data_IF_391809065772
#
_entry.id   IF_391809065772
#
_cell.length_a   1.000
_cell.length_b   1.000
_cell.length_c   1.000
_cell.angle_alpha   90.00
_cell.angle_beta   90.00
_cell.angle_gamma   90.00
#
_symmetry.space_group_name_H-M   'P 1'
#
loop_
_entity.id
_entity.type
_entity.pdbx_description
1 polymer ?
#
# COMPACT_ATOMS: atom_id res chain seq x y z
N UNK A 1 -20.70 -10.35 20.85
CA UNK A 1 -19.32 -9.27 20.14
C UNK A 1 -18.88 -9.54 18.94
N UNK A 2 -18.83 -8.44 18.22
CA UNK A 2 -18.38 -8.26 16.42
C UNK A 2 -16.91 -8.90 16.39
N UNK A 3 -16.62 -10.01 15.70
CA UNK A 3 -14.93 -10.35 15.61
C UNK A 3 -14.49 -9.81 14.49
N UNK A 4 -15.10 -8.53 13.57
CA UNK A 4 -14.27 -7.84 12.72
C UNK A 4 -13.08 -7.38 12.82
N UNK A 5 -12.76 -7.16 11.74
CA UNK A 5 -11.40 -6.43 12.04
C UNK A 5 -11.39 -5.63 10.87
N UNK A 6 -11.29 -4.39 11.08
CA UNK A 6 -10.70 -2.97 10.17
C UNK A 6 -9.43 -2.87 9.87
N UNK A 7 -9.02 -3.08 8.62
CA UNK A 7 -7.58 -3.17 8.40
C UNK A 7 -7.71 -1.72 7.40
N UNK A 8 -6.28 -0.67 7.33
CA UNK A 8 -6.42 0.72 6.43
C UNK A 8 -4.76 0.34 6.36
N UNK A 9 -5.05 0.59 4.72
CA UNK A 9 -3.68 0.94 4.26
C UNK A 9 -3.54 2.34 3.82
N UNK A 10 -2.88 3.26 4.39
CA UNK A 10 -2.83 4.71 4.70
C UNK A 10 -1.51 5.07 3.73
N UNK A 11 -1.76 4.65 2.55
CA UNK A 11 -0.81 5.62 1.23
C UNK A 11 -0.53 6.96 1.50
N UNK A 12 0.77 7.76 0.80
CA UNK A 12 0.66 9.03 0.00
C UNK A 12 -0.60 9.82 -0.45
N UNK A 13 -1.65 9.39 -1.01
CA UNK A 13 -2.47 9.64 -2.00
C UNK A 13 -4.11 9.54 -1.36
N UNK A 14 -4.30 7.70 -0.91
CA UNK A 14 -5.19 7.15 -1.04
C UNK A 14 -5.31 6.86 0.59
N UNK A 15 -6.53 6.89 1.17
CA UNK A 15 -6.74 5.50 2.29
C UNK A 15 -7.33 4.65 1.57
N UNK A 16 -7.13 3.56 1.81
CA UNK A 16 -7.84 1.75 1.30
C UNK A 16 -8.10 1.46 2.31
N UNK A 17 -9.39 0.71 2.75
CA UNK A 17 -9.70 -0.08 3.79
C UNK A 17 -10.28 -1.54 3.63
N UNK A 18 -10.50 -2.17 4.00
CA UNK A 18 -11.60 -3.31 4.84
C UNK A 18 -11.80 -3.83 5.41
N UNK A 19 -12.69 -4.23 6.10
CA UNK A 19 -13.94 -5.13 6.83
C UNK A 19 -14.01 -6.41 6.67
N UNK A 20 -13.49 -7.45 7.53
CA UNK A 20 -13.16 -8.70 7.69
C UNK A 20 -14.11 -9.18 8.74
N UNK A 21 -14.26 -10.53 8.39
CA UNK A 21 -15.07 -11.02 9.64
C UNK A 21 -14.89 -12.70 8.99
N UNK A 22 -13.70 -13.46 9.72
CA UNK A 22 -13.37 -14.90 9.65
C UNK A 22 -12.67 -14.75 8.73
N UNK A 23 -12.62 -15.22 7.65
CA UNK A 23 -11.97 -15.69 6.37
C UNK A 23 -12.42 -14.84 5.47
N UNK A 24 -13.61 -13.87 5.32
CA UNK A 24 -14.52 -13.04 4.57
C UNK A 24 -14.21 -12.21 4.44
N UNK A 25 -13.80 -10.93 3.29
CA UNK A 25 -14.35 -9.55 3.23
C UNK A 25 -15.44 -9.33 3.33
N UNK A 26 -15.94 -8.60 4.62
CA UNK A 26 -17.58 -7.93 4.18
C UNK A 26 -17.75 -6.47 3.65
N UNK A 27 -16.67 -5.92 3.82
CA UNK A 27 -16.83 -4.57 2.70
C UNK A 27 -15.20 -4.29 2.60
N UNK A 28 -15.19 -3.24 1.89
CA UNK A 28 -14.60 -2.49 1.43
C UNK A 28 -14.21 -1.36 0.69
N UNK A 29 -13.63 -0.60 0.87
CA UNK A 29 -13.56 0.84 0.25
C UNK A 29 -11.82 1.38 0.13
N UNK A 30 -12.17 2.61 -0.59
CA UNK A 30 -10.98 3.39 -0.68
C UNK A 30 -11.11 5.29 -1.54
N UNK A 31 -10.72 6.11 -0.67
CA UNK A 31 -10.15 7.35 -0.71
C UNK A 31 -9.58 8.07 -0.66
N UNK A 32 -9.69 9.15 -1.01
CA UNK A 32 -8.34 10.27 -0.92
C UNK A 32 -8.40 10.45 0.89
N UNK A 33 -7.00 10.57 0.85
CA UNK A 33 -6.20 10.98 2.24
C UNK A 33 -7.22 12.24 2.75
N UNK A 34 -8.35 13.09 2.33
CA UNK A 34 -8.26 14.01 2.80
C UNK A 34 -9.01 13.34 4.08
N UNK A 35 -9.67 15.10 4.95
CA UNK A 35 -10.00 14.80 6.15
C UNK A 35 -11.37 14.24 6.64
N UNK A 36 -11.89 14.02 5.02
CA UNK A 36 -13.24 13.60 5.00
C UNK A 36 -13.03 11.56 4.92
N UNK A 37 -12.12 11.20 4.97
CA UNK A 37 -11.61 9.90 5.14
C UNK A 37 -12.51 8.49 6.12
N UNK A 38 -12.48 9.37 7.41
CA UNK A 38 -13.08 8.78 8.24
C UNK A 38 -14.72 8.43 8.14
N UNK A 39 -15.43 9.50 7.06
CA UNK A 39 -16.77 9.10 6.67
C UNK A 39 -17.21 8.39 5.79
N UNK A 40 -16.08 7.70 5.35
CA UNK A 40 -16.06 6.28 4.32
C UNK A 40 -15.73 5.42 5.02
N UNK A 41 -15.32 5.10 6.48
CA UNK A 41 -14.89 4.17 6.91
C UNK A 41 -16.82 3.10 7.67
N UNK A 42 -16.92 1.86 8.10
CA UNK A 42 -18.32 1.48 8.09
C UNK A 42 -18.46 2.01 9.57
N UNK A 43 -20.07 1.86 9.85
CA UNK A 43 -20.57 2.67 10.60
C UNK A 43 -20.62 1.66 12.07
N UNK A 44 -20.66 0.16 11.60
CA UNK A 44 -20.28 -0.49 12.99
C UNK A 44 -19.21 -0.21 13.62
N UNK A 45 -18.49 -0.97 14.76
CA UNK A 45 -17.52 -0.29 15.18
C UNK A 45 -16.81 -1.94 15.15
N UNK A 46 -15.54 -2.12 14.55
CA UNK A 46 -15.25 -3.37 14.78
C UNK A 46 -14.59 -3.93 16.18
N UNK A 47 -13.83 -5.38 15.89
CA UNK A 47 -13.99 -5.28 17.58
C UNK A 47 -12.23 -5.36 17.25
N UNK A 48 -11.52 -4.51 16.06
CA UNK A 48 -9.94 -4.66 15.76
C UNK A 48 -9.88 -3.83 14.93
N UNK A 49 -8.77 -2.97 14.69
CA UNK A 49 -8.46 -2.09 13.89
C UNK A 49 -6.53 -1.77 13.48
N UNK A 50 -6.40 -2.52 12.63
CA UNK A 50 -4.88 -2.68 12.15
C UNK A 50 -4.55 -1.61 10.98
N UNK A 51 -3.46 -0.79 11.01
CA UNK A 51 -2.65 0.09 10.22
C UNK A 51 -1.46 0.13 9.80
N UNK A 52 -1.65 0.02 8.49
CA UNK A 52 -0.34 0.33 7.79
C UNK A 52 -0.44 1.92 7.19
N UNK A 53 0.67 2.39 7.69
CA UNK A 53 1.19 4.00 7.23
C UNK A 53 2.12 4.22 6.85
N UNK A 54 2.23 4.80 5.46
CA UNK A 54 2.91 5.78 4.94
C UNK A 54 3.28 7.07 5.21
N UNK A 55 2.03 7.71 5.59
CA UNK A 55 1.89 8.88 5.91
C UNK A 55 2.17 9.98 6.52
N UNK A 56 3.25 9.13 7.82
CA UNK A 56 3.91 10.39 8.80
C UNK A 56 2.65 10.68 10.11
N UNK A 57 3.63 10.37 11.19
CA UNK A 57 3.52 10.70 12.62
C UNK A 57 2.33 11.89 12.97
N UNK A 58 2.52 13.07 11.84
CA UNK A 58 1.44 14.08 12.21
C UNK A 58 -0.31 13.10 11.88
N UNK A 59 -0.13 12.33 10.55
CA UNK A 59 -1.43 12.22 9.86
C UNK A 59 -1.43 10.74 11.15
N UNK A 60 -0.93 9.98 10.99
CA UNK A 60 -1.15 8.97 11.79
C UNK A 60 -1.58 8.98 13.15
N UNK A 61 -0.89 9.98 14.25
CA UNK A 61 -1.64 10.28 15.27
C UNK A 61 -3.18 11.08 15.40
N UNK A 62 -3.52 11.82 14.46
CA UNK A 62 -4.50 12.09 14.11
C UNK A 62 -5.64 11.39 13.93
N UNK A 63 -5.21 10.01 12.66
CA UNK A 63 -6.36 9.19 12.75
C UNK A 63 -6.57 8.46 13.50
N UNK A 64 -5.72 7.97 14.52
CA UNK A 64 -5.37 7.07 15.84
C UNK A 64 -6.31 7.53 16.58
N UNK A 65 -6.55 9.08 17.04
CA UNK A 65 -7.35 9.38 17.87
C UNK A 65 -8.21 9.86 17.32
N UNK A 66 -8.80 10.19 16.34
CA UNK A 66 -10.04 9.83 15.71
C UNK A 66 -10.82 8.90 15.38
N UNK A 67 -10.19 7.86 15.14
CA UNK A 67 -10.16 6.09 15.13
C UNK A 67 -10.96 5.71 16.75
N UNK A 68 -10.20 6.24 17.87
CA UNK A 68 -10.63 5.91 19.39
C UNK A 68 -11.63 6.43 19.79
N UNK A 69 -11.81 8.11 19.12
CA UNK A 69 -12.97 8.77 19.33
C UNK A 69 -14.27 7.85 18.51
N UNK A 70 -14.15 7.38 17.70
CA UNK A 70 -15.43 7.45 16.68
C UNK A 70 -15.94 5.76 17.24
N UNK A 71 -14.53 5.10 17.51
CA UNK A 71 -15.40 3.64 17.43
C UNK A 71 -15.19 2.83 19.10
N UNK A 72 -14.08 3.54 20.01
CA UNK A 72 -13.84 3.39 21.05
C UNK A 72 -12.69 2.05 21.34
N UNK A 73 -12.09 1.94 19.71
CA UNK A 73 -10.68 1.09 19.72
C UNK A 73 -9.61 1.92 19.15
N UNK A 74 -8.94 1.26 19.65
CA UNK A 74 -7.38 2.34 19.17
C UNK A 74 -6.45 1.83 18.22
N UNK A 75 -6.17 1.92 17.42
CA UNK A 75 -5.56 1.85 16.16
C UNK A 75 -3.86 1.29 16.26
N UNK A 76 -3.96 -0.31 15.89
CA UNK A 76 -2.63 -1.39 15.90
C UNK A 76 -1.89 -0.65 14.77
N UNK A 77 -0.81 0.31 14.79
CA UNK A 77 0.04 0.82 13.92
C UNK A 77 1.10 -0.95 13.66
N UNK A 78 1.31 -0.75 12.40
CA UNK A 78 2.64 -1.81 11.63
C UNK A 78 3.55 -1.17 12.00
N UNK A 79 4.69 -2.32 12.55
CA UNK A 79 6.16 -1.83 12.19
C UNK A 79 7.21 -2.64 11.76
N UNK A 80 7.90 -2.06 10.83
CA UNK A 80 8.97 -3.12 10.37
C UNK A 80 9.76 -3.25 11.57
N UNK A 81 9.88 -4.73 11.22
CA UNK A 81 10.79 -5.26 12.72
C UNK A 81 11.71 -6.35 11.75
N UNK A 82 13.07 -6.20 12.39
CA UNK A 82 14.62 -7.18 11.45
C UNK A 82 13.70 -8.56 11.38
N UNK A 83 12.82 -9.45 12.22
CA UNK A 83 12.49 -10.69 11.12
C UNK A 83 10.64 -10.51 11.33
N UNK A 84 10.09 -11.66 10.08
CA UNK A 84 8.55 -11.62 10.94
C UNK A 84 8.07 -12.78 9.48
N UNK A 85 7.32 -13.62 10.50
CA UNK A 85 7.01 -14.79 9.52
C UNK A 85 7.54 -15.68 8.16
N UNK A 86 9.36 -15.89 8.41
CA UNK A 86 10.35 -16.01 8.10
C UNK A 86 10.85 -15.48 7.28
N UNK A 87 10.80 -13.91 6.97
CA UNK A 87 10.94 -13.02 5.95
C UNK A 87 12.79 -12.44 7.10
N UNK A 88 13.53 -11.67 6.55
CA UNK A 88 14.27 -11.06 7.09
C UNK A 88 14.49 -9.65 6.29
N UNK A 89 14.44 -8.74 7.49
CA UNK A 89 14.54 -7.51 6.39
C UNK A 89 15.89 -7.07 6.21
N UNK A 90 16.18 -6.41 5.37
CA UNK A 90 17.12 -6.23 4.00
C UNK A 90 18.51 -5.00 4.89
N UNK A 91 17.49 -4.29 5.11
CA UNK A 91 17.95 -2.66 5.53
C UNK A 91 18.98 -3.11 7.13
N UNK A 92 19.82 -2.20 6.87
CA UNK A 92 20.39 -1.77 8.21
C UNK A 92 19.70 -1.62 9.45
N UNK A 93 19.11 -0.37 9.08
CA UNK A 93 17.59 0.21 9.39
C UNK A 93 16.67 0.00 9.66
N UNK A 94 15.74 -1.22 10.18
CA UNK A 94 14.67 -1.53 9.24
C UNK A 94 13.08 -0.54 9.50
N UNK A 95 13.80 0.50 10.14
CA UNK A 95 12.42 1.90 9.84
C UNK A 95 13.22 2.47 8.75
N UNK A 96 13.83 2.33 7.56
CA UNK A 96 13.65 2.63 6.52
C UNK A 96 13.07 2.39 5.69
N UNK A 97 12.50 1.31 6.01
CA UNK A 97 11.77 0.53 5.03
C UNK A 97 10.50 0.94 5.31
N UNK A 98 9.76 1.03 3.60
CA UNK A 98 8.20 1.66 4.33
C UNK A 98 7.71 0.22 4.54
N UNK A 99 6.86 0.56 5.78
CA UNK A 99 5.99 -1.04 6.20
C UNK A 99 4.71 -1.14 5.15
N UNK A 100 4.64 -0.47 4.12
CA UNK A 100 3.47 -1.17 3.02
C UNK A 100 4.51 -2.24 2.29
N UNK A 101 5.47 -1.52 1.73
CA UNK A 101 6.52 -2.58 1.08
C UNK A 101 6.94 -3.70 2.19
N UNK A 102 7.36 -3.53 3.37
CA UNK A 102 7.52 -4.63 4.22
C UNK A 102 6.40 -5.89 4.35
N UNK A 103 5.32 -5.15 4.45
CA UNK A 103 4.01 -6.31 4.59
C UNK A 103 3.83 -6.99 3.44
N UNK A 104 3.88 -5.84 2.04
CA UNK A 104 3.63 -6.86 0.57
C UNK A 104 4.52 -8.09 0.29
N UNK A 105 6.06 -8.16 1.16
CA UNK A 105 7.15 -8.82 1.10
C UNK A 105 6.78 -10.36 2.08
N UNK A 106 6.49 -9.53 3.43
CA UNK A 106 5.92 -10.79 4.01
C UNK A 106 4.60 -11.70 3.44
N UNK A 107 3.99 -11.04 3.34
CA UNK A 107 2.17 -11.89 2.52
C UNK A 107 2.97 -12.39 1.09
N UNK A 108 3.90 -12.00 0.07
CA UNK A 108 4.37 -12.81 -1.02
C UNK A 108 5.20 -14.08 -0.73
N UNK A 109 6.44 -13.71 1.13
CA UNK A 109 6.86 -14.98 0.97
C UNK A 109 5.84 -15.45 1.86
N UNK A 110 4.83 -15.67 2.86
CA UNK A 110 3.74 -16.32 3.12
C UNK A 110 2.67 -17.12 2.32
N UNK A 111 2.28 -16.24 1.34
CA UNK A 111 1.66 -17.09 0.11
C UNK A 111 2.43 -18.11 -0.51
N UNK A 112 3.77 -17.89 -1.46
CA UNK A 112 4.28 -18.44 -2.25
C UNK A 112 5.26 -19.19 -1.51
N UNK A 113 6.13 -19.36 -0.49
CA UNK A 113 7.21 -19.83 0.25
C UNK A 113 8.55 -20.05 -0.86
N UNK A 114 8.59 -19.50 -1.46
CA UNK A 114 9.69 -19.47 -2.31
C UNK A 114 10.06 -17.67 -2.85
N UNK A 115 11.63 -17.70 -3.19
CA UNK A 115 12.32 -16.97 -3.75
C UNK A 115 11.42 -15.78 -4.48
N UNK A 116 10.90 -14.70 -4.83
CA UNK A 116 10.19 -13.81 -5.38
C UNK A 116 10.45 -12.29 -5.50
N UNK A 117 9.94 -11.81 -6.28
CA UNK A 117 10.07 -10.22 -6.98
C UNK A 117 8.83 -9.73 -6.38
N UNK A 118 8.25 -8.79 -5.57
CA UNK A 118 7.09 -8.21 -5.61
C UNK A 118 7.41 -6.45 -5.89
N UNK A 119 6.26 -6.58 -6.85
CA UNK A 119 5.89 -5.07 -7.74
C UNK A 119 4.62 -4.93 -7.11
N UNK A 120 4.57 -3.47 -6.92
CA UNK A 120 3.49 -3.20 -6.29
C UNK A 120 3.19 -1.19 -7.25
N UNK A 121 2.38 -1.30 -8.29
CA UNK A 121 1.97 -0.60 -9.23
C UNK A 121 1.12 0.48 -8.60
N UNK A 122 1.47 1.47 -7.91
CA UNK A 122 0.42 2.86 -7.19
C UNK A 122 0.72 4.12 -7.73
N UNK A 123 0.69 5.12 -6.81
CA UNK A 123 1.29 6.47 -7.00
C UNK A 123 2.69 6.42 -7.29
N UNK A 124 3.57 5.57 -6.68
CA UNK A 124 4.88 5.10 -7.02
C UNK A 124 4.81 3.36 -7.37
N UNK A 125 5.76 3.09 -8.03
CA UNK A 125 5.96 2.29 -8.55
C UNK A 125 6.93 1.39 -7.80
N UNK A 126 6.91 0.05 -7.08
CA UNK A 126 7.90 -0.23 -5.92
C UNK A 126 8.24 -1.75 -6.65
N UNK A 127 9.54 -1.82 -6.39
CA UNK A 127 9.84 -3.37 -6.35
C UNK A 127 10.69 -4.18 -5.39
N UNK A 128 10.46 -5.54 -4.92
CA UNK A 128 11.19 -5.53 -3.07
C UNK A 128 11.68 -7.17 -3.98
N UNK A 129 13.14 -7.77 -3.85
CA UNK A 129 13.47 -8.94 -4.25
C UNK A 129 13.84 -9.43 -2.40
N UNK A 130 13.11 -11.14 -3.03
CA UNK A 130 13.45 -11.68 -1.76
C UNK A 130 14.11 -13.18 -1.96
N UNK A 131 14.70 -13.15 -0.96
CA UNK A 131 16.00 -14.10 -1.76
C UNK A 131 15.00 -15.83 -1.60
N UNK A 132 16.08 -16.58 -1.61
CA UNK A 132 15.33 -18.33 -1.60
C UNK A 132 15.22 -18.33 -0.08
N UNK A 133 15.65 -18.16 1.08
CA UNK A 133 15.67 -17.76 2.42
C UNK A 133 15.23 -16.79 2.97
N UNK A 134 14.21 -16.60 2.63
CA UNK A 134 12.99 -15.54 3.12
C UNK A 134 14.20 -14.03 3.60
N UNK A 135 15.36 -13.98 2.99
CA UNK A 135 16.04 -12.16 2.58
C UNK A 135 15.28 -11.17 1.89
N UNK A 136 15.03 -10.47 2.31
CA UNK A 136 14.77 -9.29 1.37
C UNK A 136 16.03 -8.87 1.03
N UNK A 137 16.11 -8.30 -0.08
CA UNK A 137 17.76 -7.94 -0.82
C UNK A 137 17.50 -6.51 -1.17
N UNK A 138 16.25 -5.76 -0.63
CA UNK A 138 16.12 -4.30 -0.71
C UNK A 138 15.42 -4.60 -2.10
N UNK A 139 15.79 -3.12 -2.59
CA UNK A 139 14.22 -3.16 -3.85
C UNK A 139 14.36 -1.36 -4.70
N UNK A 140 13.59 -1.32 -5.05
CA UNK A 140 13.11 0.26 -6.02
C UNK A 140 12.24 0.60 -5.74
N UNK A 141 12.30 2.12 -6.16
CA UNK A 141 11.25 3.14 -5.60
C UNK A 141 11.05 3.71 -7.12
N UNK A 142 10.28 3.55 -8.03
CA UNK A 142 10.29 4.88 -8.86
C UNK A 142 8.95 5.49 -9.37
N UNK A 143 9.14 6.51 -9.83
CA UNK A 143 7.63 7.60 -10.18
C UNK A 143 6.48 6.36 -10.78
N UNK A 144 5.38 6.40 -10.36
CA UNK A 144 4.17 5.71 -10.33
C UNK A 144 3.88 6.43 -12.16
N UNK A 145 3.10 5.65 -12.73
CA UNK A 145 2.74 6.35 -13.90
C UNK A 145 2.24 7.70 -14.40
N UNK A 146 1.36 7.81 -13.17
CA UNK A 146 0.54 8.66 -13.38
C UNK A 146 1.64 10.29 -13.14
N UNK A 147 2.73 10.08 -12.39
CA UNK A 147 3.83 11.13 -12.00
C UNK A 147 4.68 11.48 -13.29
N UNK A 148 4.62 9.80 -14.30
CA UNK A 148 5.78 9.85 -15.23
C UNK A 148 5.02 10.68 -16.76
N UNK A 149 3.65 10.03 -16.60
CA UNK A 149 3.00 11.58 -17.65
C UNK A 149 2.76 12.90 -17.18
N UNK A 150 2.55 13.00 -16.01
CA UNK A 150 2.57 14.25 -15.78
C UNK A 150 4.07 15.11 -15.92
N UNK A 151 5.20 14.54 -16.23
CA UNK A 151 6.57 14.64 -16.11
C UNK A 151 6.25 14.97 -17.82
N UNK A 152 5.78 16.32 -18.48
CA UNK A 152 6.20 16.42 -19.85
C UNK A 152 7.22 16.92 -20.24
N UNK A 153 7.68 15.53 -21.01
CA UNK A 153 8.89 16.09 -21.47
C UNK A 153 8.58 17.66 -22.27
N UNK A 154 9.06 18.28 -22.52
CA UNK A 154 9.31 20.10 -22.87
C UNK A 154 9.89 19.33 -24.48
N UNK A 155 8.99 18.44 -25.47
CA UNK A 155 10.08 18.64 -26.76
C UNK A 155 8.63 18.51 -26.99
N UNK A 156 8.31 20.06 -28.07
CA UNK A 156 7.06 20.50 -29.12
C UNK A 156 6.47 19.44 -30.37
N UNK A 157 7.69 18.97 -30.56
CA UNK A 157 7.79 18.10 -31.36
C UNK A 157 6.69 16.50 -30.93
N UNK A 158 6.62 16.65 -29.67
CA UNK A 158 6.26 14.89 -29.39
C UNK A 158 4.98 15.18 -29.06
N UNK A 159 3.61 14.67 -29.66
CA UNK A 159 2.36 14.71 -28.98
C UNK A 159 1.98 14.67 -27.82
N UNK A 160 1.08 15.27 -26.84
CA UNK A 160 0.78 14.34 -25.40
C UNK A 160 0.52 12.84 -25.59
N UNK A 161 1.34 12.29 -24.91
CA UNK A 161 1.13 10.93 -24.58
C UNK A 161 -0.03 10.23 -23.83
N UNK A 162 -1.85 10.29 -24.43
CA UNK A 162 -2.69 9.49 -23.81
C UNK A 162 -2.48 7.99 -23.40
N UNK A 163 -2.89 7.94 -22.32
CA UNK A 163 -2.66 6.15 -21.40
C UNK A 163 -2.61 5.13 -22.54
N UNK A 164 -3.88 5.83 -23.45
CA UNK A 164 -4.18 4.75 -24.29
C UNK A 164 -3.24 4.21 -25.40
N UNK A 165 -1.66 4.94 -25.48
CA UNK A 165 -0.85 4.59 -26.30
C UNK A 165 0.25 3.85 -25.56
N UNK A 166 0.27 3.42 -24.41
CA UNK A 166 0.92 2.28 -23.71
C UNK A 166 0.60 1.13 -23.94
N UNK A 167 -0.85 0.96 -23.68
CA UNK A 167 -1.80 -0.45 -24.08
C UNK A 167 -1.73 -1.20 -24.99
N UNK A 168 -0.87 -0.69 -25.97
CA UNK A 168 -0.79 -1.28 -27.49
C UNK A 168 -1.85 -1.78 -27.89
N UNK A 169 -3.52 -0.78 -28.02
CA UNK A 169 -4.17 -0.72 -28.54
C UNK A 169 -4.59 -0.16 -29.75
N UNK A 170 -3.46 -0.01 -30.62
CA UNK A 170 -3.35 0.13 -32.22
C UNK A 170 -2.24 -0.80 -32.75
N UNK A 171 -2.38 -1.50 -33.62
CA UNK A 171 -1.83 -2.11 -34.26
C UNK A 171 -2.20 -1.50 -35.56
N UNK A 172 -2.13 -0.84 -36.05
CA UNK A 172 -1.76 -0.26 -37.50
C UNK A 172 -0.48 0.19 -37.86
N UNK A 173 0.28 -0.38 -38.02
CA UNK A 173 1.82 0.64 -39.04
C UNK A 173 1.19 0.12 -40.00
N UNK A 174 0.60 0.36 -41.01
CA UNK A 174 0.44 0.32 -42.44
C UNK A 174 1.73 1.09 -42.52
N UNK A 175 2.57 0.32 -43.85
CA UNK A 175 3.61 0.93 -44.76
C UNK A 175 3.31 1.66 -45.75
#
# INVERSE_FOLDING_TARGET
MSSDILDLDVGNTRLKWRLSGGDCVADAGAVSRADRALQALPPAAPARIRICSVAGEAFDRDIGAALLDRYGVPGEFAAVTRALCGVRCGYDDPAALGVDRWLAVVAAWQHYGRACIVVDVGSACTLDVVGPTGDHRGGYIVPGFRLTLDVQVIDPAIPSVDATWVLGLRTAFEF
#
